data_IF_421857288439
#
_entry.id   IF_421857288439
#
_cell.length_a   1.000
_cell.length_b   1.000
_cell.length_c   1.000
_cell.angle_alpha   90.00
_cell.angle_beta   90.00
_cell.angle_gamma   90.00
#
_symmetry.space_group_name_H-M   'P 1'
#
loop_
_entity.id
_entity.type
_entity.pdbx_description
1 polymer ?
#
# COMPACT_ATOMS: atom_id res chain seq x y z
N UNK A 1 17.88 -32.04 -24.58
CA UNK A 1 18.46 -31.15 -23.82
C UNK A 1 16.79 -31.36 -22.41
N UNK A 2 17.46 -31.20 -21.02
CA UNK A 2 16.74 -31.28 -20.10
C UNK A 2 16.23 -29.57 -19.81
N UNK A 3 15.31 -29.92 -19.89
CA UNK A 3 14.24 -28.70 -19.51
C UNK A 3 14.55 -28.70 -17.61
N UNK A 4 15.28 -27.44 -17.94
CA UNK A 4 15.51 -26.93 -16.21
C UNK A 4 14.42 -25.73 -16.09
N UNK A 5 14.20 -25.64 -14.86
CA UNK A 5 13.06 -24.83 -14.32
C UNK A 5 13.55 -24.37 -13.06
N UNK A 6 13.61 -23.02 -12.68
CA UNK A 6 14.42 -22.61 -11.93
C UNK A 6 15.73 -23.40 -11.29
N UNK A 7 16.87 -24.38 -12.44
CA UNK A 7 18.00 -24.52 -11.61
C UNK A 7 17.75 -25.87 -11.34
N UNK A 8 16.43 -26.67 -11.66
CA UNK A 8 16.34 -27.96 -11.07
C UNK A 8 15.71 -28.71 -12.48
N UNK A 9 15.97 -30.28 -12.38
CA UNK A 9 15.33 -30.80 -13.45
C UNK A 9 14.00 -31.51 -13.22
N UNK A 10 13.16 -31.74 -14.24
CA UNK A 10 11.56 -32.21 -13.69
C UNK A 10 11.66 -33.66 -13.04
N UNK A 11 13.06 -34.12 -12.76
CA UNK A 11 13.07 -35.58 -11.98
C UNK A 11 12.90 -35.62 -10.47
N UNK A 12 14.00 -34.23 -10.46
CA UNK A 12 14.21 -33.55 -8.76
C UNK A 12 13.26 -32.92 -8.17
N UNK A 13 12.14 -31.91 -9.25
CA UNK A 13 11.32 -31.73 -8.60
C UNK A 13 10.06 -32.91 -8.29
N UNK A 14 9.98 -33.38 -8.84
CA UNK A 14 9.30 -34.66 -8.49
C UNK A 14 8.91 -35.62 -7.84
N UNK A 15 10.81 -35.89 -7.36
CA UNK A 15 11.09 -36.38 -6.45
C UNK A 15 10.94 -35.58 -5.03
N UNK A 16 10.95 -34.85 -4.92
CA UNK A 16 10.73 -33.21 -3.66
C UNK A 16 9.22 -33.81 -3.33
N UNK A 17 8.35 -33.85 -4.03
CA UNK A 17 6.95 -34.00 -4.26
C UNK A 17 6.49 -35.53 -3.96
N UNK A 18 7.32 -36.39 -3.70
CA UNK A 18 7.47 -37.85 -3.46
C UNK A 18 6.55 -38.40 -4.69
N UNK A 19 7.05 -38.05 -5.67
CA UNK A 19 6.21 -38.64 -7.25
C UNK A 19 4.80 -38.62 -6.63
N UNK A 20 4.22 -37.37 -6.53
CA UNK A 20 2.66 -37.30 -6.29
C UNK A 20 2.30 -36.10 -7.17
N UNK A 21 1.27 -36.23 -7.74
CA UNK A 21 0.64 -34.84 -8.27
C UNK A 21 0.44 -33.92 -7.22
N UNK A 22 0.68 -32.92 -7.31
CA UNK A 22 0.85 -31.67 -6.25
C UNK A 22 -0.70 -31.28 -5.89
N UNK A 23 -1.63 -31.48 -6.94
CA UNK A 23 -3.40 -31.24 -7.17
C UNK A 23 -4.31 -32.30 -6.26
N UNK A 24 -3.83 -33.43 -7.31
CA UNK A 24 -4.66 -34.66 -6.95
C UNK A 24 -4.11 -36.16 -5.92
N UNK A 25 -2.61 -35.70 -5.55
CA UNK A 25 -2.27 -36.76 -4.84
C UNK A 25 -1.71 -38.04 -5.25
N UNK A 26 -2.14 -38.25 -6.71
CA UNK A 26 -2.38 -38.92 -7.58
C UNK A 26 -0.44 -39.39 -7.53
N UNK A 27 0.16 -40.83 -7.58
CA UNK A 27 1.24 -41.00 -7.39
C UNK A 27 1.94 -41.57 -9.01
N UNK A 28 2.94 -40.87 -9.51
CA UNK A 28 3.59 -40.49 -10.76
C UNK A 28 4.48 -41.64 -11.18
N UNK A 29 4.55 -42.77 -12.11
CA UNK A 29 5.65 -42.81 -12.21
C UNK A 29 6.95 -42.26 -12.99
N UNK A 30 7.51 -42.07 -13.07
CA UNK A 30 8.96 -41.50 -13.48
C UNK A 30 9.04 -41.56 -14.97
N UNK A 31 8.67 -42.65 -15.40
CA UNK A 31 8.30 -42.90 -17.24
C UNK A 31 7.27 -41.89 -17.25
N UNK A 32 6.00 -40.96 -17.00
CA UNK A 32 5.42 -40.37 -17.06
C UNK A 32 5.48 -38.83 -16.57
N UNK A 33 7.35 -38.64 -16.58
CA UNK A 33 7.42 -37.23 -15.82
C UNK A 33 7.28 -36.19 -17.05
N UNK A 34 7.58 -36.84 -18.42
CA UNK A 34 7.58 -35.68 -19.04
C UNK A 34 6.05 -35.42 -19.02
N UNK A 35 5.12 -35.68 -19.13
CA UNK A 35 3.40 -35.59 -19.38
C UNK A 35 3.18 -34.26 -18.25
N UNK A 36 4.36 -34.57 -17.05
CA UNK A 36 3.66 -33.49 -15.68
C UNK A 36 3.56 -32.10 -16.61
N UNK A 37 2.92 -31.27 -15.77
CA UNK A 37 3.16 -29.66 -16.33
C UNK A 37 3.45 -29.08 -14.83
N UNK A 38 4.06 -27.94 -15.25
CA UNK A 38 4.59 -27.17 -13.99
C UNK A 38 4.00 -25.91 -13.94
N UNK A 39 3.21 -26.05 -12.54
CA UNK A 39 2.53 -24.57 -12.33
C UNK A 39 3.46 -23.64 -10.74
N UNK A 40 3.69 -22.15 -12.44
CA UNK A 40 4.57 -20.85 -11.76
C UNK A 40 3.98 -20.56 -10.58
N UNK A 41 2.67 -20.73 -9.92
CA UNK A 41 2.08 -20.44 -8.79
C UNK A 41 2.35 -21.12 -7.66
N UNK A 42 2.59 -22.63 -6.93
CA UNK A 42 2.72 -23.10 -6.68
C UNK A 42 4.15 -24.13 -6.63
N UNK A 43 4.68 -23.42 -7.77
CA UNK A 43 6.17 -24.08 -8.12
C UNK A 43 6.53 -25.61 -7.89
N UNK A 44 5.36 -26.20 -8.66
CA UNK A 44 4.88 -27.75 -8.18
C UNK A 44 4.50 -28.31 -9.35
N UNK A 45 4.68 -29.79 -9.47
CA UNK A 45 4.26 -30.26 -10.91
C UNK A 45 2.58 -30.75 -10.55
N UNK A 46 1.97 -30.96 -11.56
CA UNK A 46 0.66 -30.93 -11.77
C UNK A 46 0.27 -32.35 -12.77
N UNK A 47 -0.88 -33.45 -13.07
CA UNK A 47 -0.65 -34.03 -14.04
C UNK A 47 -1.90 -33.54 -14.83
N UNK A 48 -1.75 -33.72 -15.71
CA UNK A 48 -2.62 -33.15 -16.85
C UNK A 48 -3.87 -33.01 -16.95
N UNK A 49 -4.54 -33.97 -15.85
CA UNK A 49 -5.96 -33.27 -15.31
C UNK A 49 -5.89 -31.87 -14.19
N UNK A 50 -4.75 -32.15 -13.39
CA UNK A 50 -4.96 -30.90 -12.48
C UNK A 50 -4.57 -29.51 -13.24
N UNK A 51 -4.02 -29.21 -14.57
CA UNK A 51 -3.39 -28.78 -14.96
C UNK A 51 -3.44 -28.75 -16.69
N UNK A 52 -4.38 -28.02 -17.12
CA UNK A 52 -4.83 -28.58 -18.39
C UNK A 52 -4.57 -26.65 -19.38
N UNK A 53 -3.25 -26.58 -19.12
CA UNK A 53 -2.82 -25.14 -19.82
C UNK A 53 -2.94 -23.89 -19.62
N UNK A 54 -3.84 -23.99 -18.25
CA UNK A 54 -4.08 -22.23 -17.19
C UNK A 54 -2.91 -21.52 -17.67
N UNK A 55 -3.03 -19.84 -17.63
CA UNK A 55 -2.02 -19.23 -17.67
C UNK A 55 -2.58 -18.06 -16.46
N UNK A 56 -1.76 -17.52 -15.68
CA UNK A 56 -2.11 -16.31 -14.89
C UNK A 56 -0.84 -14.82 -14.82
N UNK A 57 -0.99 -14.37 -14.40
CA UNK A 57 0.28 -13.52 -13.98
C UNK A 57 0.17 -14.02 -12.61
N UNK A 58 1.94 -13.97 -11.95
CA UNK A 58 2.28 -14.70 -10.82
C UNK A 58 2.36 -13.32 -9.94
N UNK A 59 1.79 -13.68 -8.64
CA UNK A 59 1.96 -12.40 -7.87
C UNK A 59 3.22 -11.83 -7.30
N UNK A 60 4.18 -12.89 -6.80
CA UNK A 60 5.56 -12.79 -6.57
C UNK A 60 6.45 -12.36 -7.75
N UNK A 61 6.14 -12.61 -8.86
CA UNK A 61 6.87 -12.48 -10.15
C UNK A 61 6.24 -10.72 -10.18
N UNK A 62 5.29 -10.22 -10.45
CA UNK A 62 4.67 -8.57 -10.11
C UNK A 62 5.67 -8.09 -9.17
N UNK A 63 5.60 -8.58 -7.83
CA UNK A 63 6.04 -8.23 -6.92
C UNK A 63 7.69 -7.47 -6.88
N UNK A 64 7.79 -8.80 -7.14
CA UNK A 64 9.77 -8.76 -6.72
C UNK A 64 10.54 -8.08 -8.55
N UNK A 65 9.88 -8.38 -9.54
CA UNK A 65 10.74 -8.61 -10.51
C UNK A 65 9.64 -7.39 -11.67
N UNK A 66 8.37 -6.49 -11.27
CA UNK A 66 7.40 -6.04 -12.09
C UNK A 66 7.16 -6.76 -13.33
N UNK A 67 6.70 -7.76 -13.37
CA UNK A 67 6.55 -9.01 -14.54
C UNK A 67 5.53 -9.01 -14.61
N UNK A 68 4.39 -8.55 -15.58
CA UNK A 68 3.11 -8.89 -15.83
C UNK A 68 2.86 -10.41 -17.04
N UNK A 69 4.09 -10.85 -16.97
CA UNK A 69 3.57 -11.81 -18.76
C UNK A 69 3.01 -12.98 -18.01
N UNK A 70 2.15 -13.39 -18.27
CA UNK A 70 1.15 -14.68 -17.89
C UNK A 70 1.94 -15.92 -17.92
N UNK A 71 1.91 -16.92 -16.92
CA UNK A 71 3.07 -17.97 -16.50
C UNK A 71 1.76 -19.31 -16.77
N UNK A 72 1.98 -20.61 -17.15
CA UNK A 72 1.26 -21.55 -16.91
C UNK A 72 1.23 -21.73 -15.61
N UNK A 73 0.07 -22.25 -14.93
CA UNK A 73 -0.62 -22.36 -13.90
C UNK A 73 -1.57 -23.94 -13.78
N UNK A 74 -1.34 -24.16 -12.61
CA UNK A 74 -2.47 -25.47 -12.11
C UNK A 74 -3.57 -25.08 -12.18
N UNK A 75 -5.41 -25.67 -12.32
CA UNK A 75 -6.60 -25.25 -12.28
C UNK A 75 -6.77 -24.64 -11.13
N UNK A 76 -6.36 -25.61 -10.19
CA UNK A 76 -6.84 -24.87 -8.67
C UNK A 76 -5.63 -23.44 -8.38
N UNK A 77 -5.05 -22.93 -8.87
CA UNK A 77 -3.92 -21.69 -8.77
C UNK A 77 -4.95 -20.69 -9.18
N UNK A 78 -4.81 -21.33 -10.85
CA UNK A 78 -5.94 -20.25 -11.65
C UNK A 78 -7.33 -19.85 -10.69
N UNK A 79 -7.72 -20.54 -10.57
CA UNK A 79 -9.41 -20.32 -9.78
C UNK A 79 -8.48 -19.66 -8.34
N UNK A 80 -7.64 -20.36 -7.49
CA UNK A 80 -7.12 -19.08 -6.37
C UNK A 80 -7.52 -17.33 -6.60
N UNK A 81 -6.32 -17.41 -7.95
CA UNK A 81 -5.41 -16.28 -8.60
C UNK A 81 -6.83 -15.61 -8.84
N UNK A 82 -7.70 -15.83 -9.60
CA UNK A 82 -8.75 -14.98 -10.54
C UNK A 82 -9.97 -14.94 -9.39
N UNK A 83 -10.15 -15.37 -7.87
CA UNK A 83 -11.07 -15.53 -6.69
C UNK A 83 -10.59 -14.03 -6.04
N UNK A 84 -9.05 -14.18 -5.99
CA UNK A 84 -8.32 -12.94 -5.36
C UNK A 84 -7.86 -11.62 -6.13
N UNK A 85 -8.14 -11.56 -7.55
CA UNK A 85 -7.75 -10.83 -8.25
C UNK A 85 -7.80 -9.20 -7.95
N UNK A 86 -8.87 -8.67 -7.56
CA UNK A 86 -9.36 -7.53 -7.37
C UNK A 86 -9.19 -7.76 -5.61
N UNK A 87 -8.94 -8.36 -4.97
CA UNK A 87 -8.92 -8.43 -3.31
C UNK A 87 -7.81 -7.64 -2.85
N UNK A 88 -7.75 -6.45 -2.05
CA UNK A 88 -6.58 -5.82 -1.42
C UNK A 88 -5.86 -6.83 -0.38
N UNK A 89 -5.48 -7.39 -0.47
CA UNK A 89 -4.85 -9.03 0.20
C UNK A 89 -3.23 -8.19 0.51
N UNK A 90 -2.93 -7.59 -0.54
CA UNK A 90 -1.40 -7.79 -0.75
C UNK A 90 -0.83 -6.17 0.43
N UNK A 91 0.08 -6.38 1.72
CA UNK A 91 0.86 -5.29 1.55
C UNK A 91 2.21 -5.27 1.39
N UNK A 92 2.21 -4.54 0.81
CA UNK A 92 3.79 -4.59 -0.57
C UNK A 92 4.77 -4.64 0.51
N UNK A 93 5.17 -3.68 1.37
CA UNK A 93 6.17 -3.36 2.58
C UNK A 93 6.42 -4.54 3.18
N UNK A 94 5.49 -5.46 3.45
CA UNK A 94 5.68 -6.61 4.46
C UNK A 94 6.04 -8.02 3.74
N UNK A 95 6.25 -7.88 2.37
CA UNK A 95 6.62 -8.67 1.29
C UNK A 95 7.75 -8.24 1.00
N UNK A 96 8.12 -7.25 0.62
CA UNK A 96 9.07 -6.47 -0.12
C UNK A 96 9.56 -4.46 0.59
N UNK A 97 10.47 -4.51 1.36
CA UNK A 97 10.66 -3.11 2.18
C UNK A 97 11.03 -2.20 1.83
N UNK A 98 11.69 -2.78 -0.29
CA UNK A 98 12.21 -1.84 -1.21
C UNK A 98 11.07 -1.30 -2.04
N UNK A 99 10.18 -1.89 -2.21
CA UNK A 99 9.37 -2.33 -3.12
C UNK A 99 9.54 -0.86 -3.71
N UNK A 100 8.74 0.34 -3.30
CA UNK A 100 8.72 1.34 -3.87
C UNK A 100 10.09 1.96 -4.41
N UNK A 101 11.15 1.48 -3.95
CA UNK A 101 12.61 1.97 -4.45
C UNK A 101 12.94 1.67 -6.45
N UNK A 102 12.15 0.71 -6.42
CA UNK A 102 12.54 -0.14 -7.42
C UNK A 102 12.18 0.22 -8.56
N UNK A 103 10.75 1.37 -8.85
CA UNK A 103 10.23 2.07 -10.24
C UNK A 103 9.74 3.05 -9.84
N UNK A 104 9.99 4.25 -10.49
CA UNK A 104 9.81 5.86 -10.40
C UNK A 104 8.51 5.75 -10.09
N UNK A 105 7.70 5.22 -10.99
CA UNK A 105 5.84 5.16 -11.23
C UNK A 105 5.69 4.53 -9.98
N UNK A 106 5.88 4.00 -9.09
CA UNK A 106 5.70 3.21 -7.52
C UNK A 106 5.65 4.51 -6.93
N UNK A 107 7.37 5.05 -6.74
CA UNK A 107 6.97 6.29 -5.72
C UNK A 107 6.07 7.55 -6.03
N UNK A 108 5.73 7.80 -7.39
CA UNK A 108 4.89 8.45 -7.62
C UNK A 108 3.15 8.27 -7.03
N UNK A 109 2.88 6.80 -6.91
CA UNK A 109 1.76 6.60 -6.74
C UNK A 109 1.46 6.00 -5.52
N UNK A 110 2.85 6.44 -4.82
CA UNK A 110 2.76 5.88 -2.96
C UNK A 110 2.64 7.22 -2.64
N UNK A 111 3.24 8.38 -3.45
CA UNK A 111 2.90 9.89 -2.46
C UNK A 111 1.80 10.74 -2.61
N UNK A 112 1.32 9.87 -4.12
CA UNK A 112 -0.29 10.21 -4.24
C UNK A 112 -1.37 9.73 -2.95
N UNK A 113 -1.00 8.42 -3.06
CA UNK A 113 -1.91 7.45 -1.95
C UNK A 113 -2.02 8.12 -0.44
N UNK A 114 -0.56 8.70 -0.03
CA UNK A 114 -0.17 9.24 1.22
C UNK A 114 -1.36 10.33 1.15
N UNK A 115 -1.04 11.19 0.41
CA UNK A 115 -1.65 12.70 -0.19
C UNK A 115 -3.12 12.40 0.39
N UNK A 116 -3.68 11.36 -0.49
CA UNK A 116 -5.02 10.66 -0.37
C UNK A 116 -5.56 10.32 1.00
N UNK A 117 -5.08 9.38 1.17
CA UNK A 117 -5.01 9.13 2.82
C UNK A 117 -4.96 10.33 3.82
N UNK A 118 -4.54 11.41 4.20
CA UNK A 118 -4.44 12.69 4.82
C UNK A 118 -5.22 13.32 4.15
N UNK A 119 -5.51 13.61 3.16
CA UNK A 119 -6.77 14.21 2.99
C UNK A 119 -7.76 14.05 2.69
N UNK A 120 -8.60 12.76 2.88
CA UNK A 120 -9.85 11.91 3.38
C UNK A 120 -10.00 11.94 4.61
N UNK A 121 -8.72 12.09 5.77
CA UNK A 121 -9.28 11.90 7.19
C UNK A 121 -9.67 13.21 7.23
N UNK A 122 -9.59 14.89 6.57
CA UNK A 122 -10.16 15.89 6.34
C UNK A 122 -11.27 15.88 6.30
N UNK A 123 -11.57 15.69 4.44
CA UNK A 123 -12.71 15.57 4.09
C UNK A 123 -14.36 14.45 4.86
N UNK A 124 -13.77 13.55 4.49
CA UNK A 124 -15.15 12.78 5.24
C UNK A 124 -15.89 13.17 6.76
N UNK A 125 -15.08 14.19 7.40
CA UNK A 125 -15.82 15.18 8.34
C UNK A 125 -15.94 17.02 8.20
N UNK A 126 -15.31 17.14 7.04
CA UNK A 126 -15.59 18.19 6.51
C UNK A 126 -16.87 18.64 6.66
N UNK A 127 -18.06 19.57 7.07
CA UNK A 127 -19.08 20.21 6.91
C UNK A 127 -19.18 20.77 5.67
N UNK A 128 -18.71 21.17 5.23
CA UNK A 128 -18.63 22.19 3.20
C UNK A 128 -17.93 21.34 2.44
N UNK A 129 -17.61 20.00 2.89
CA UNK A 129 -16.95 19.16 1.60
C UNK A 129 -18.20 18.51 0.44
N UNK A 130 -19.46 18.11 1.39
CA UNK A 130 -20.69 17.98 0.54
C UNK A 130 -20.83 19.44 -0.36
N UNK A 131 -20.60 20.77 -0.27
CA UNK A 131 -20.82 21.49 -0.72
C UNK A 131 -20.04 22.54 -2.05
N UNK A 132 -18.80 21.56 -1.84
CA UNK A 132 -17.78 21.93 -2.80
C UNK A 132 -17.91 21.48 -4.09
N UNK A 133 -18.20 22.27 -4.81
CA UNK A 133 -18.56 21.11 -6.42
C UNK A 133 -17.07 21.00 -7.40
N UNK A 134 -16.91 19.94 -7.44
CA UNK A 134 -15.57 19.44 -8.41
C UNK A 134 -16.72 19.48 -10.39
N UNK A 135 -15.54 18.70 -11.21
CA UNK A 135 -16.30 18.54 -12.33
C UNK A 135 -16.98 17.50 -12.41
N UNK A 136 -16.74 16.36 -11.55
CA UNK A 136 -17.07 15.24 -10.97
C UNK A 136 -18.30 15.12 -9.91
N UNK A 137 -19.00 16.26 -9.92
CA UNK A 137 -19.81 16.16 -8.84
C UNK A 137 -19.15 16.40 -6.81
N UNK A 138 -19.78 16.55 -6.33
CA UNK A 138 -19.88 17.68 -4.69
C UNK A 138 -18.18 16.15 -4.45
N UNK A 139 -17.48 16.87 -3.40
CA UNK A 139 -15.96 16.42 -3.33
C UNK A 139 -16.45 15.33 -2.46
N UNK A 140 -16.96 15.42 -1.19
CA UNK A 140 -17.48 14.10 -0.25
C UNK A 140 -17.51 13.14 -1.63
N UNK A 141 -18.54 12.63 -2.17
CA UNK A 141 -18.91 11.84 -3.48
C UNK A 141 -17.58 11.98 -4.36
N UNK A 142 -17.32 12.79 -4.94
CA UNK A 142 -15.62 12.32 -5.73
C UNK A 142 -14.68 11.14 -4.44
N UNK A 143 -14.76 11.34 -3.55
CA UNK A 143 -13.61 10.86 -2.71
C UNK A 143 -14.19 9.87 -2.19
N UNK A 144 -15.44 9.75 -2.29
CA UNK A 144 -16.11 8.37 -1.79
C UNK A 144 -16.24 7.14 -2.76
N UNK A 145 -16.01 7.93 -4.06
CA UNK A 145 -16.15 6.56 -5.11
C UNK A 145 -14.56 5.76 -5.14
N UNK A 146 -13.48 6.33 -4.77
CA UNK A 146 -11.93 5.58 -4.53
C UNK A 146 -12.66 4.37 -4.00
N UNK A 147 -11.90 3.26 -4.12
CA UNK A 147 -11.80 2.28 -3.15
C UNK A 147 -11.43 2.24 -1.98
N UNK A 148 -12.00 1.83 -0.85
CA UNK A 148 -11.51 2.53 1.01
C UNK A 148 -10.16 1.94 1.19
N UNK A 149 -9.50 1.08 0.12
CA UNK A 149 -8.11 0.61 0.58
C UNK A 149 -7.25 1.38 -0.42
N UNK A 150 -7.63 2.16 -1.17
CA UNK A 150 -6.63 3.14 -1.60
C UNK A 150 -7.13 4.53 -1.05
N UNK A 151 -8.04 4.76 -0.11
CA UNK A 151 -8.11 5.47 0.86
C UNK A 151 -7.41 5.72 2.33
N UNK A 152 -7.23 4.60 2.70
CA UNK A 152 -6.92 4.12 4.18
C UNK A 152 -5.60 3.50 4.26
N UNK A 153 -4.83 2.88 3.37
CA UNK A 153 -3.60 1.76 3.45
C UNK A 153 -2.60 2.21 2.20
N UNK A 154 -1.96 2.71 2.53
CA UNK A 154 -1.17 2.98 1.43
C UNK A 154 -0.12 2.06 0.64
N UNK A 155 -0.16 0.83 1.69
CA UNK A 155 0.91 -0.22 1.26
C UNK A 155 0.02 -1.59 0.90
N UNK A 156 -1.46 -1.21 1.14
CA UNK A 156 -2.19 -2.61 0.99
C UNK A 156 -2.66 -2.51 -1.08
N UNK A 157 -2.46 -3.53 -1.59
CA UNK A 157 -2.73 -3.62 -2.63
C UNK A 157 -3.35 -4.93 -3.11
N UNK A 158 -3.98 -4.88 -4.44
CA UNK A 158 -4.78 -6.42 -5.47
C UNK A 158 -3.63 -6.48 -6.18
N UNK A 159 -3.94 -7.89 -6.81
CA UNK A 159 -3.39 -7.12 -8.24
C UNK A 159 -3.77 -6.90 -9.44
N UNK A 160 -5.07 -6.50 -9.25
CA UNK A 160 -6.00 -5.18 -10.40
C UNK A 160 -5.55 -3.79 -10.13
N UNK A 161 -4.86 -3.58 -8.90
CA UNK A 161 -3.88 -2.47 -8.27
C UNK A 161 -2.82 -2.06 -8.91
N UNK A 162 -1.92 -3.32 -8.78
CA UNK A 162 -1.03 -3.28 -9.83
C UNK A 162 -0.66 -3.39 -11.21
N UNK A 163 -1.61 -3.79 -12.21
CA UNK A 163 -2.03 -3.18 -13.20
C UNK A 163 -2.69 -1.86 -14.02
N UNK A 164 -3.54 -1.33 -12.87
CA UNK A 164 -3.72 -0.05 -12.86
C UNK A 164 -2.64 1.24 -12.43
N UNK A 165 -2.03 0.56 -11.88
CA UNK A 165 -0.64 1.01 -11.81
C UNK A 165 0.37 1.35 -12.80
N UNK A 166 0.54 -0.20 -13.46
CA UNK A 166 1.49 -0.64 -14.47
C UNK A 166 0.95 0.54 -15.58
N UNK A 167 -0.46 0.34 -15.94
CA UNK A 167 -0.95 1.02 -17.15
C UNK A 167 -1.39 2.48 -17.21
N UNK A 168 -1.38 3.28 -15.79
CA UNK A 168 -1.51 4.58 -15.63
C UNK A 168 -2.86 4.89 -15.03
N UNK A 169 -3.80 3.92 -14.94
CA UNK A 169 -4.92 4.37 -14.56
C UNK A 169 -5.22 4.93 -13.11
N UNK A 170 -4.28 3.90 -12.22
CA UNK A 170 -4.82 4.79 -10.75
C UNK A 170 -4.32 6.23 -10.66
N UNK A 171 -2.67 6.37 -11.18
CA UNK A 171 -2.55 7.83 -11.34
C UNK A 171 -3.54 8.72 -11.77
N UNK A 172 -4.09 8.34 -12.63
CA UNK A 172 -5.09 9.38 -13.35
C UNK A 172 -6.27 9.41 -13.18
N UNK A 173 -6.70 8.29 -12.33
CA UNK A 173 -8.06 8.32 -11.18
C UNK A 173 -7.87 8.87 -9.82
N UNK A 174 -6.51 8.91 -9.48
CA UNK A 174 -6.23 9.59 -8.01
C UNK A 174 -6.11 11.40 -8.01
N UNK A 175 -5.06 11.33 -8.91
CA UNK A 175 -4.40 12.75 -9.02
C UNK A 175 -5.02 14.01 -8.96
N UNK A 176 -6.03 14.12 -9.79
CA UNK A 176 -7.36 15.00 -10.36
C UNK A 176 -7.72 14.86 -8.40
N UNK A 177 -8.03 14.09 -8.05
CA UNK A 177 -8.77 13.56 -6.56
C UNK A 177 -8.06 14.65 -5.60
N UNK A 178 -6.80 13.82 -5.35
CA UNK A 178 -5.72 14.81 -4.77
C UNK A 178 -5.78 16.40 -4.82
N UNK A 179 -5.89 16.79 -6.17
CA UNK A 179 -5.87 18.47 -6.12
C UNK A 179 -6.95 18.89 -5.96
N UNK A 180 -8.28 18.50 -6.07
CA UNK A 180 -9.11 19.05 -5.31
C UNK A 180 -9.49 19.02 -3.97
N UNK A 181 -8.67 17.59 -3.20
CA UNK A 181 -8.70 17.54 -1.98
C UNK A 181 -8.09 18.85 -1.26
N UNK A 182 -6.64 19.25 -2.10
CA UNK A 182 -5.77 20.05 -1.66
C UNK A 182 -6.60 21.69 -1.98
N UNK A 183 -6.95 22.00 -3.32
CA UNK A 183 -7.87 23.53 -3.07
C UNK A 183 -8.53 23.40 -2.03
N UNK A 184 -9.63 22.54 -2.03
CA UNK A 184 -10.21 22.69 -0.59
C UNK A 184 -10.08 22.92 0.55
N UNK A 185 -9.11 22.27 1.37
CA UNK A 185 -8.43 22.41 2.67
C UNK A 185 -7.46 23.67 2.31
N UNK A 186 -6.40 24.13 1.54
CA UNK A 186 -5.92 25.38 1.72
C UNK A 186 -6.86 26.40 1.84
N UNK A 187 -8.72 26.45 1.13
CA UNK A 187 -9.36 27.90 1.07
C UNK A 187 -10.59 27.33 2.34
N UNK A 188 -10.66 26.40 2.99
CA UNK A 188 -11.56 25.93 4.19
C UNK A 188 -11.48 26.27 5.17
N UNK A 189 -12.12 27.52 5.84
CA UNK A 189 -11.96 27.96 7.36
C UNK A 189 -12.63 26.53 8.16
N UNK A 190 -13.16 25.80 7.75
CA UNK A 190 -13.12 25.05 8.88
C UNK A 190 -12.66 23.78 9.23
N UNK A 191 -11.51 23.15 8.76
CA UNK A 191 -10.11 22.49 8.72
C UNK A 191 -9.73 22.48 9.95
N UNK A 192 -10.60 21.99 11.40
CA UNK A 192 -9.81 21.43 12.03
C UNK A 192 -8.38 20.94 12.28
N UNK A 193 -7.74 21.12 11.06
CA UNK A 193 -6.34 20.38 11.13
C UNK A 193 -5.20 21.16 10.25
N UNK A 194 -5.54 22.70 10.77
CA UNK A 194 -4.69 23.56 10.64
C UNK A 194 -3.48 23.61 11.61
N UNK A 195 -2.09 23.26 11.62
CA UNK A 195 -1.22 23.45 11.96
C UNK A 195 -0.04 24.58 11.93
N UNK A 196 0.27 24.88 12.89
CA UNK A 196 1.52 25.68 13.08
C UNK A 196 2.56 24.98 13.44
N UNK A 197 4.04 25.58 12.84
CA UNK A 197 5.10 25.24 13.55
C UNK A 197 5.06 25.21 14.78
N UNK A 198 5.58 24.83 15.60
CA UNK A 198 5.71 25.41 17.21
C UNK A 198 7.46 25.66 17.13
N UNK A 199 8.19 25.46 16.26
CA UNK A 199 9.87 25.51 16.39
C UNK A 199 10.35 26.61 15.74
N UNK A 200 9.33 27.78 14.95
CA UNK A 200 9.84 28.81 14.12
C UNK A 200 8.31 29.74 14.73
N UNK A 201 9.08 31.34 14.35
CA UNK A 201 8.01 32.62 14.15
C UNK A 201 6.92 32.86 12.79
N UNK A 202 7.26 31.37 12.18
CA UNK A 202 6.65 31.17 10.75
C UNK A 202 4.93 30.95 10.93
N UNK A 203 4.32 31.68 11.74
CA UNK A 203 2.85 31.34 12.31
C UNK A 203 1.89 31.68 10.77
N UNK A 204 2.05 32.38 10.30
CA UNK A 204 1.25 32.58 8.66
C UNK A 204 0.91 31.33 7.79
N UNK A 205 2.69 30.67 8.05
CA UNK A 205 2.53 29.22 7.11
C UNK A 205 1.82 27.82 7.34
N UNK A 206 0.61 27.83 7.65
CA UNK A 206 0.08 26.82 8.00
C UNK A 206 0.50 25.55 7.17
N UNK A 207 0.52 24.55 8.06
CA UNK A 207 0.81 23.24 7.80
C UNK A 207 0.08 22.01 8.07
N UNK A 208 -0.24 21.52 6.46
CA UNK A 208 -0.57 20.31 6.79
C UNK A 208 -0.47 19.03 6.15
N UNK A 209 -0.58 17.68 6.74
CA UNK A 209 0.10 16.18 6.28
C UNK A 209 -0.04 15.94 5.18
N UNK A 210 -0.75 16.24 4.24
CA UNK A 210 -0.70 15.95 2.99
C UNK A 210 0.87 16.83 2.00
N UNK A 211 1.35 18.10 2.64
CA UNK A 211 2.02 18.22 2.21
C UNK A 211 3.58 17.63 2.91
N UNK A 212 3.59 16.26 2.11
CA UNK A 212 5.09 15.57 2.06
C UNK A 212 6.52 16.59 2.15
N UNK A 213 6.47 17.41 0.68
CA UNK A 213 7.76 18.12 1.10
C UNK A 213 7.89 19.23 1.87
N UNK A 214 6.94 19.26 2.63
CA UNK A 214 7.15 20.99 3.73
C UNK A 214 7.47 20.55 4.94
N UNK A 215 6.42 18.95 5.51
CA UNK A 215 6.03 18.79 6.59
C UNK A 215 6.73 17.75 7.42
N UNK A 216 7.46 17.99 8.33
CA UNK A 216 7.66 16.57 9.11
C UNK A 216 6.53 16.28 10.65
N UNK A 217 6.22 15.10 10.16
CA UNK A 217 5.16 14.48 11.16
C UNK A 217 5.88 13.81 12.79
N UNK A 218 5.31 14.21 13.89
CA UNK A 218 6.22 13.22 14.66
C UNK A 218 5.43 11.83 14.81
N UNK A 219 5.90 11.32 15.10
CA UNK A 219 5.46 9.92 15.57
C UNK A 219 4.67 9.11 16.49
N UNK A 220 4.93 9.90 17.53
CA UNK A 220 4.45 10.24 18.88
C UNK A 220 3.09 10.59 19.11
N UNK A 221 3.00 12.01 19.05
CA UNK A 221 2.17 12.71 19.34
C UNK A 221 1.31 13.21 17.62
N UNK A 222 1.78 12.89 16.16
CA UNK A 222 1.41 13.42 15.50
C UNK A 222 1.68 14.97 14.91
N UNK A 223 2.46 15.83 15.61
CA UNK A 223 2.11 17.11 15.48
C UNK A 223 3.11 17.33 14.29
N UNK A 224 3.01 18.61 13.62
CA UNK A 224 3.53 18.75 12.17
C UNK A 224 4.78 19.85 12.48
N UNK A 225 5.64 19.91 12.02
CA UNK A 225 6.73 21.26 11.53
C UNK A 225 7.43 21.10 10.22
N UNK A 226 8.09 21.77 10.37
CA UNK A 226 8.75 22.13 9.02
C UNK A 226 9.68 21.09 8.88
N UNK A 227 9.83 20.09 7.94
CA UNK A 227 11.33 20.04 7.22
C UNK A 227 12.59 20.45 8.47
N UNK A 228 12.60 21.56 7.67
CA UNK A 228 14.08 22.13 8.00
C UNK A 228 14.17 21.93 9.39
N UNK A 229 13.02 23.08 10.07
CA UNK A 229 12.85 22.86 11.47
C UNK A 229 12.79 21.86 12.09
N UNK A 230 12.14 20.39 12.08
CA UNK A 230 12.55 19.30 12.56
C UNK A 230 13.80 18.93 12.84
N UNK A 231 14.66 18.84 11.42
CA UNK A 231 16.11 18.37 11.13
C UNK A 231 16.97 19.00 12.34
N UNK A 232 16.53 20.64 12.35
CA UNK A 232 17.61 21.21 13.49
C UNK A 232 17.07 20.53 14.59
N UNK A 233 15.85 20.42 15.24
CA UNK A 233 15.47 20.46 16.51
C UNK A 233 16.08 18.39 16.57
N UNK A 234 16.40 17.49 15.85
CA UNK A 234 17.03 16.45 16.12
C UNK A 234 18.26 16.49 16.26
N UNK A 235 19.01 17.22 15.20
CA UNK A 235 20.33 17.65 15.11
C UNK A 235 20.66 17.62 16.42
N UNK A 236 19.98 18.87 17.30
CA UNK A 236 20.34 19.36 19.02
C UNK A 236 20.06 18.24 20.32
N UNK A 237 19.48 16.69 19.45
CA UNK A 237 18.83 16.08 20.64
C UNK A 237 17.07 16.33 21.08
N UNK A 238 16.56 17.57 20.77
CA UNK A 238 15.91 17.61 21.41
C UNK A 238 14.24 17.08 21.10
N UNK A 239 13.76 17.10 22.56
CA UNK A 239 12.47 16.30 22.20
C UNK A 239 11.14 16.74 21.55
N UNK A 240 10.62 16.53 21.23
CA UNK A 240 8.91 17.36 20.20
C UNK A 240 8.43 18.10 21.25
N UNK A 241 8.38 19.15 21.47
CA UNK A 241 7.41 20.24 22.08
C UNK A 241 6.20 19.76 22.98
N UNK A 242 5.60 19.18 21.74
CA UNK A 242 4.16 18.94 22.30
C UNK A 242 3.97 17.42 22.96
N UNK A 243 5.00 16.48 22.92
CA UNK A 243 5.43 15.56 23.36
C UNK A 243 5.82 15.97 24.83
N UNK A 244 6.44 16.76 24.95
CA UNK A 244 6.82 17.35 26.21
C UNK A 244 5.67 17.63 27.34
N UNK A 245 5.17 18.99 26.53
CA UNK A 245 3.92 19.03 26.84
C UNK A 245 2.52 18.17 27.70
N UNK A 246 2.83 16.91 26.63
CA UNK A 246 1.30 16.27 27.16
C UNK A 246 2.25 15.04 28.34
N UNK A 247 3.26 15.21 27.90
CA UNK A 247 3.84 13.90 29.34
C UNK A 247 3.63 14.78 30.58
N UNK A 248 3.85 15.85 31.16
CA UNK A 248 3.64 16.81 31.93
C UNK A 248 2.07 17.55 32.31
N UNK A 249 1.31 17.30 30.91
CA UNK A 249 0.36 17.31 31.53
C UNK A 249 -0.42 15.94 32.04
N UNK A 250 -0.35 14.56 31.71
CA UNK A 250 -0.40 13.69 32.03
C UNK A 250 0.24 13.15 33.69
N UNK A 251 1.67 13.90 33.79
CA UNK A 251 2.17 14.07 35.55
C UNK A 251 1.45 15.00 36.14
N UNK A 252 1.03 15.55 35.63
CA UNK A 252 0.02 16.80 36.80
C UNK A 252 -1.21 15.95 36.85
N UNK A 253 -2.30 15.32 36.07
CA UNK A 253 -3.12 15.24 36.05
C UNK A 253 -3.01 14.15 37.23
N UNK A 254 -1.80 13.28 37.43
CA UNK A 254 -1.61 12.09 38.60
C UNK A 254 -1.24 12.57 39.58
N UNK A 255 -0.52 14.20 39.59
CA UNK A 255 -0.55 14.28 41.02
C UNK A 255 -1.58 15.08 41.77
N UNK A 256 -2.65 15.99 40.74
CA UNK A 256 -4.33 16.17 41.27
C UNK A 256 -5.04 14.99 41.86
N UNK A 257 -4.83 14.04 41.29
CA UNK A 257 -5.37 12.76 41.77
C UNK A 257 -5.02 12.33 43.09
N UNK A 258 -3.88 12.43 43.21
CA UNK A 258 -3.37 12.05 44.37
C UNK A 258 -3.54 12.65 45.52
N UNK A 259 -3.31 14.38 45.49
CA UNK A 259 -3.66 14.96 46.40
C UNK A 259 -5.13 15.20 46.70
N UNK A 260 -6.20 14.27 46.05
CA UNK A 260 -7.59 14.01 46.22
C UNK A 260 -7.35 12.98 47.45
N UNK A 261 -6.74 12.27 47.96
CA UNK A 261 -6.70 11.69 48.66
C UNK A 261 -6.20 11.35 50.25
#
# INVERSE_FOLDING_TARGET
MTLEIDGYSLKQMLDQQNNMCAGCGMKISKLYIRRMQYCNYYNKLFCQRCHQGAKMRIPARVIHQWNFREYPVSDIARRFLLDNYSQPAIDVLAVDAHFYDKFKNLRNVRLLRLQLVHLWSFIRICSTAKSTFTMHGNLLSVFSCIPKHILEDVNLYSMLDFEDVKNGNLIRLIEPVVQYGKCHVNSCEVSICRFVCELCDQRDDLLFPFQLNKVSRCEECGSLSHIKCAARRIKQLLPCPKCVRIALNRLMLLLINLDVF
#
